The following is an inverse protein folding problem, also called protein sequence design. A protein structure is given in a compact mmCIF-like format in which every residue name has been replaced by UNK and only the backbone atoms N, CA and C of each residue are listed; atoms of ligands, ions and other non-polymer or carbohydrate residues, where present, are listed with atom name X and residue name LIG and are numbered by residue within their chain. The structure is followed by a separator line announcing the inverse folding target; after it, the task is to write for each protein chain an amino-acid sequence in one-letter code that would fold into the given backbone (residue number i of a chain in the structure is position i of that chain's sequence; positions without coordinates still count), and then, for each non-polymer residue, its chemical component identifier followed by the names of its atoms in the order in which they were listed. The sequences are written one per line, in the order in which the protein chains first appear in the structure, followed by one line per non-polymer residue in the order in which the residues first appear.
data_IF_861460351245
#
_entry.id   IF_861460351245
#
_cell.length_a   1.000
_cell.length_b   1.000
_cell.length_c   1.000
_cell.angle_alpha   90.00
_cell.angle_beta   90.00
_cell.angle_gamma   90.00
#
_symmetry.space_group_name_H-M   'P 1'
#
loop_
_entity.id
_entity.type
_entity.pdbx_description
1 polymer ?
#
# COMPACT_ATOMS: atom_id res chain seq x y z
N UNK A 1 -14.38 -5.63 15.86
CA UNK A 1 -14.14 -5.41 14.39
C UNK A 1 -13.13 -6.46 13.95
N UNK A 2 -12.48 -6.62 12.87
CA UNK A 2 -12.04 -7.63 12.18
C UNK A 2 -10.35 -6.13 11.36
N UNK A 3 -9.29 -6.27 12.20
CA UNK A 3 -8.08 -5.97 11.46
C UNK A 3 -7.71 -6.94 10.24
N UNK A 4 -7.90 -6.38 9.01
CA UNK A 4 -7.24 -6.75 8.00
C UNK A 4 -5.59 -6.38 7.87
N UNK A 5 -5.08 -4.85 7.89
CA UNK A 5 -3.92 -5.14 7.50
C UNK A 5 -3.74 -3.55 8.51
N UNK A 6 -2.16 -4.15 9.08
CA UNK A 6 -1.19 -3.15 9.91
C UNK A 6 -0.51 -2.98 8.78
N UNK A 7 0.24 -1.94 8.15
CA UNK A 7 1.38 -1.58 7.45
C UNK A 7 1.74 -0.21 7.79
N UNK A 8 3.10 -0.67 8.45
CA UNK A 8 3.89 0.55 8.96
C UNK A 8 4.82 0.61 7.81
N UNK A 9 5.10 1.41 7.59
CA UNK A 9 6.19 2.58 6.61
C UNK A 9 7.22 3.11 7.04
N UNK A 10 8.52 3.15 7.51
CA UNK A 10 9.63 3.51 8.72
C UNK A 10 10.13 4.89 7.49
N UNK A 11 9.32 4.80 6.27
CA UNK A 11 10.39 5.41 5.30
C UNK A 11 9.45 5.83 3.66
N UNK A 12 9.02 6.40 3.50
CA UNK A 12 7.97 6.53 2.40
C UNK A 12 8.82 6.91 1.29
N UNK A 13 9.08 6.11 0.23
CA UNK A 13 9.95 6.19 -1.10
C UNK A 13 9.05 7.02 -1.99
N UNK A 14 9.80 7.81 -3.05
CA UNK A 14 9.58 8.94 -3.40
C UNK A 14 8.14 8.74 -4.22
N UNK A 15 8.89 7.89 -5.18
CA UNK A 15 7.20 7.66 -6.16
C UNK A 15 5.93 7.20 -5.75
N UNK A 16 6.06 6.43 -4.43
CA UNK A 16 4.84 6.19 -3.96
C UNK A 16 4.61 7.20 -2.79
N UNK A 17 5.25 8.13 -2.60
CA UNK A 17 4.52 9.33 -2.22
C UNK A 17 3.92 10.32 -2.91
N UNK A 18 4.38 10.57 -4.17
CA UNK A 18 3.62 10.90 -5.32
C UNK A 18 2.55 10.30 -5.78
N UNK A 19 2.61 9.25 -6.14
CA UNK A 19 1.06 8.60 -6.02
C UNK A 19 0.09 8.57 -5.37
N UNK A 20 0.36 8.71 -3.90
CA UNK A 20 -0.39 8.79 -2.70
C UNK A 20 -1.11 10.35 -2.95
N UNK A 21 0.17 10.78 -3.23
CA UNK A 21 -0.54 12.36 -3.57
C UNK A 21 -1.62 12.61 -4.47
N UNK A 22 -0.97 11.86 -5.74
CA UNK A 22 -1.85 12.23 -6.77
C UNK A 22 -3.48 11.63 -6.53
N UNK A 23 -3.51 10.49 -5.92
CA UNK A 23 -5.06 9.70 -5.74
C UNK A 23 -5.30 10.14 -4.45
N UNK A 24 -4.90 10.73 -3.36
CA UNK A 24 -5.82 11.07 -2.17
C UNK A 24 -6.12 12.17 -2.05
N UNK A 25 -7.07 13.20 -1.35
CA UNK A 25 -7.77 13.85 -0.94
C UNK A 25 -7.14 14.86 0.17
N UNK A 26 -6.90 14.16 1.23
CA UNK A 26 -6.11 14.49 2.34
C UNK A 26 -4.87 15.41 2.58
N UNK A 27 -4.13 15.03 3.21
CA UNK A 27 -2.96 15.86 3.38
C UNK A 27 -2.02 15.03 2.79
N UNK A 28 -0.73 15.95 2.07
CA UNK A 28 0.07 14.92 0.81
C UNK A 28 1.30 14.27 1.69
N UNK A 29 1.66 12.75 1.78
CA UNK A 29 2.37 13.07 2.16
C UNK A 29 3.60 13.21 1.63
N UNK A 30 4.74 13.57 1.99
CA UNK A 30 6.46 13.62 1.01
C UNK A 30 7.51 12.24 1.65
N UNK A 31 8.31 12.16 0.66
CA UNK A 31 9.11 11.25 0.33
C UNK A 31 10.17 11.43 1.86
N UNK A 32 10.39 10.06 2.59
CA UNK A 32 10.84 10.41 3.87
C UNK A 32 9.64 9.88 5.00
N UNK A 33 8.93 10.53 4.95
CA UNK A 33 8.40 10.36 6.08
C UNK A 33 7.64 8.82 6.71
N UNK A 34 7.51 9.06 7.88
CA UNK A 34 6.83 7.13 8.20
C UNK A 34 4.78 7.76 7.59
N UNK A 35 4.79 6.56 7.83
CA UNK A 35 3.28 6.37 7.25
C UNK A 35 2.60 4.86 7.89
N UNK A 36 1.69 5.38 8.22
CA UNK A 36 0.81 3.75 8.75
C UNK A 36 -0.83 3.35 7.42
N UNK A 37 -0.52 2.39 7.20
CA UNK A 37 -2.09 2.17 6.19
C UNK A 37 -2.90 0.71 7.07
N UNK A 38 -4.14 1.46 7.50
CA UNK A 38 -4.48 0.48 8.31
C UNK A 38 -6.41 -0.25 7.19
N UNK A 39 -6.26 -1.31 7.61
CA UNK A 39 -7.71 -1.52 7.07
C UNK A 39 -8.82 -2.43 7.48
N UNK A 40 -9.41 -2.29 7.78
CA UNK A 40 -10.64 -2.89 8.39
C UNK A 40 -11.81 -3.71 8.00
N UNK A 41 -12.57 -4.19 8.53
CA UNK A 41 -13.79 -4.82 8.26
C UNK A 41 -14.73 -4.65 9.63
N UNK A 42 -15.80 -4.31 9.90
CA UNK A 42 -16.73 -3.46 8.83
C UNK A 42 -16.22 -2.13 8.31
N UNK A 43 -16.22 -1.81 7.16
CA UNK A 43 -15.42 -0.56 6.80
C UNK A 43 -15.89 0.74 7.51
N UNK A 44 -17.09 1.27 7.37
CA UNK A 44 -17.48 2.41 8.14
C UNK A 44 -16.80 3.11 9.23
N UNK A 45 -16.23 2.09 10.11
CA UNK A 45 -15.99 2.19 11.26
C UNK A 45 -14.57 2.61 11.26
N UNK A 46 -13.98 2.77 10.18
CA UNK A 46 -12.59 3.10 9.97
C UNK A 46 -12.71 4.64 10.31
N UNK A 47 -14.01 5.68 10.03
CA UNK A 47 -14.02 6.61 10.51
C UNK A 47 -13.44 7.13 11.87
N UNK A 48 -14.37 6.60 12.76
CA UNK A 48 -13.63 6.64 14.36
C UNK A 48 -12.67 6.67 14.74
N UNK A 49 -11.90 5.92 13.96
CA UNK A 49 -10.90 5.29 14.14
C UNK A 49 -9.42 6.67 13.79
N UNK A 50 -9.72 6.49 12.80
CA UNK A 50 -9.40 8.03 12.46
C UNK A 50 -8.80 8.88 13.02
N UNK A 51 -10.27 9.39 13.81
CA UNK A 51 -10.84 10.24 14.45
C UNK A 51 -9.99 9.78 15.81
N UNK A 52 -9.66 8.98 16.31
CA UNK A 52 -9.62 8.26 17.51
C UNK A 52 -7.73 8.55 17.83
N UNK A 53 -6.87 8.38 16.17
CA UNK A 53 -5.73 8.33 15.88
C UNK A 53 -5.18 9.95 15.86
N UNK A 54 -6.06 10.50 15.05
CA UNK A 54 -6.41 12.35 14.83
C UNK A 54 -6.07 13.13 16.35
N UNK A 55 -6.99 12.30 17.40
CA UNK A 55 -6.68 12.99 18.64
C UNK A 55 -5.84 12.52 19.22
N UNK A 56 -5.19 11.92 19.32
CA UNK A 56 -4.22 11.40 20.38
C UNK A 56 -2.82 11.70 19.67
N UNK A 57 -2.41 11.76 17.87
CA UNK A 57 -0.93 12.47 17.80
C UNK A 57 -1.53 13.68 16.78
N UNK A 58 0.20 14.10 16.50
CA UNK A 58 -0.04 15.14 15.25
C UNK A 58 -0.28 14.51 13.94
N UNK A 59 -0.43 13.26 13.30
CA UNK A 59 -0.31 13.09 12.26
C UNK A 59 -0.82 13.49 11.35
N UNK A 60 -0.90 13.59 10.07
CA UNK A 60 -1.89 13.90 8.88
C UNK A 60 -2.50 12.76 8.12
N UNK A 61 -3.80 12.56 7.75
CA UNK A 61 -4.30 11.88 6.77
C UNK A 61 -3.99 12.21 5.25
N UNK A 62 -4.15 11.28 4.79
CA UNK A 62 -3.70 11.23 3.15
C UNK A 62 -5.20 10.93 2.87
N UNK A 63 -5.21 9.53 3.11
CA UNK A 63 -6.38 8.63 2.41
C UNK A 63 -7.03 8.11 3.27
N UNK A 64 -8.36 8.58 3.38
CA UNK A 64 -9.47 7.32 3.91
C UNK A 64 -10.71 6.91 2.76
N UNK A 65 -10.67 5.86 3.24
CA UNK A 65 -12.38 5.38 2.14
C UNK A 65 -12.70 3.86 2.49
N UNK A 66 -13.82 3.95 2.22
CA UNK A 66 -14.74 2.94 2.75
C UNK A 66 -15.46 2.32 1.02
N UNK A 67 -14.74 1.07 0.83
CA UNK A 67 -14.95 0.37 -0.55
C UNK A 67 -15.71 -1.05 0.02
N UNK A 68 -16.88 -1.47 -0.37
CA UNK A 68 -18.04 -1.98 -0.15
C UNK A 68 -17.79 -2.50 2.10
N UNK A 69 -17.66 -3.65 2.25
CA UNK A 69 -16.89 -3.88 3.05
C UNK A 69 -16.17 -3.86 3.94
N UNK A 70 -14.91 -2.81 3.27
CA UNK A 70 -13.46 -2.80 3.91
C UNK A 70 -13.58 -1.19 3.86
N UNK A 71 -12.62 -0.91 4.83
CA UNK A 71 -12.05 0.58 5.14
C UNK A 71 -10.69 0.82 5.38
N UNK A 72 -10.06 1.79 4.61
CA UNK A 72 -8.45 1.34 4.72
C UNK A 72 -8.39 3.04 4.90
N UNK A 73 -7.40 3.40 5.99
CA UNK A 73 -7.17 4.63 6.27
C UNK A 73 -5.60 4.94 6.17
N UNK A 74 -4.86 5.70 6.08
CA UNK A 74 -3.57 6.21 5.78
C UNK A 74 -3.47 7.66 6.68
N UNK A 75 -2.22 7.26 7.06
CA UNK A 75 -1.68 8.69 8.52
C UNK A 75 -0.37 8.38 8.23
N UNK A 76 0.45 9.86 8.14
CA UNK A 76 1.83 9.95 8.36
C UNK A 76 2.12 10.79 9.14
N UNK A 77 3.37 11.01 9.20
CA UNK A 77 4.58 12.04 10.05
C UNK A 77 5.86 11.69 10.19
N UNK A 78 6.72 13.43 10.05
CA UNK A 78 7.91 13.14 9.71
C UNK A 78 8.59 12.58 11.08
N UNK A 79 8.01 12.21 12.33
CA UNK A 79 8.19 11.51 13.23
C UNK A 79 7.44 10.25 13.26
N UNK A 80 8.73 8.96 13.22
CA UNK A 80 7.78 7.58 13.56
C UNK A 80 7.32 7.75 14.64
N UNK A 81 7.78 8.00 15.68
CA UNK A 81 6.84 7.98 17.01
C UNK A 81 5.57 8.44 16.61
N UNK A 82 4.97 9.05 16.38
CA UNK A 82 3.89 9.70 16.42
C UNK A 82 3.05 8.86 15.53
N UNK A 83 3.48 8.53 14.04
CA UNK A 83 2.56 7.11 13.67
C UNK A 83 2.48 5.70 14.03
N UNK A 84 3.15 5.19 14.92
CA UNK A 84 3.34 4.83 15.65
C UNK A 84 2.49 4.55 17.09
N UNK A 85 2.22 5.94 17.55
CA UNK A 85 1.18 6.23 18.24
C UNK A 85 -0.26 6.27 18.02
N UNK A 86 -0.25 6.50 16.89
CA UNK A 86 -1.36 6.75 15.85
C UNK A 86 -2.21 5.31 15.74
N UNK A 87 -1.07 4.37 15.52
CA UNK A 87 -1.43 3.23 15.45
C UNK A 87 -1.57 2.27 16.20
N UNK A 88 -1.34 2.95 17.74
CA UNK A 88 -1.59 1.92 19.09
C UNK A 88 -3.34 2.54 19.63
N UNK A 89 -3.16 3.97 18.75
CA UNK A 89 -4.99 4.52 19.36
C UNK A 89 -5.64 3.51 18.70
N UNK A 90 -5.80 3.22 17.13
CA UNK A 90 -5.99 2.62 16.71
C UNK A 90 -7.07 0.76 17.43
N UNK A 91 -5.09 0.55 17.26
CA UNK A 91 -5.18 -0.80 18.15
C UNK A 91 -6.20 -1.10 19.00
N UNK A 92 -5.67 -0.09 20.20
CA UNK A 92 -6.58 -0.13 21.39
C UNK A 92 -8.01 0.28 21.29
N UNK A 93 -8.81 1.02 20.18
CA UNK A 93 -10.16 0.97 19.64
C UNK A 93 -10.71 0.13 19.21
N UNK A 94 -10.23 -1.07 18.78
CA UNK A 94 -10.63 -2.10 18.08
C UNK A 94 -10.61 -3.32 18.99
N UNK A 95 -9.58 -3.08 20.48
CA UNK A 95 -9.12 -4.08 21.40
C UNK A 95 -8.52 -5.51 20.68
N UNK A 96 -7.34 -4.84 19.53
CA UNK A 96 -6.25 -5.76 18.93
C UNK A 96 -5.34 -5.45 18.99
N UNK A 97 -3.86 -6.11 18.40
CA UNK A 97 -2.90 -5.85 18.59
C UNK A 97 -2.21 -6.12 17.04
N UNK A 98 -1.01 -5.69 16.65
CA UNK A 98 -0.69 -5.83 15.23
C UNK A 98 -0.45 -7.29 14.82
N UNK A 99 -0.35 -8.26 15.98
CA UNK A 99 -0.27 -9.70 15.37
C UNK A 99 -1.94 -10.02 15.31
N UNK A 100 -3.06 -9.48 14.74
CA UNK A 100 -4.09 -10.16 15.05
C UNK A 100 -4.37 -9.56 13.43
N UNK A 101 -3.87 -9.18 12.51
CA UNK A 101 -3.79 -8.50 11.26
C UNK A 101 -3.35 -9.86 10.74
N UNK A 102 -4.54 -9.60 9.55
CA UNK A 102 -4.57 -10.77 8.72
C UNK A 102 -3.07 -11.10 7.31
N UNK A 103 -2.44 -12.32 8.15
CA UNK A 103 -1.52 -12.41 6.93
C UNK A 103 -1.57 -11.74 5.37
N UNK A 104 -0.94 -11.57 4.65
CA UNK A 104 -1.02 -10.96 3.23
C UNK A 104 -1.34 -12.45 2.27
N UNK A 105 -1.63 -12.17 2.00
CA UNK A 105 -2.19 -13.61 0.29
C UNK A 105 -1.89 -12.59 -0.63
N UNK A 106 -0.71 -13.23 -1.62
CA UNK A 106 -0.52 -13.11 -2.98
C UNK A 106 -1.34 -13.69 -3.19
N UNK A 107 -2.54 -12.91 -4.51
CA UNK A 107 -3.46 -13.64 -5.04
C UNK A 107 -2.90 -13.86 -6.63
N UNK A 108 -1.87 -12.84 -7.19
CA UNK A 108 -1.22 -12.71 -8.69
C UNK A 108 -0.30 -12.24 -8.39
N UNK A 109 0.53 -13.12 -9.22
CA UNK A 109 2.39 -12.33 -8.87
C UNK A 109 3.02 -12.64 -10.35
N UNK A 110 2.99 -11.55 -11.77
CA UNK A 110 3.11 -11.70 -13.28
C UNK A 110 3.98 -10.67 -13.35
N UNK A 111 4.93 -11.33 -14.16
CA UNK A 111 5.95 -10.31 -14.85
C UNK A 111 5.55 -10.63 -16.41
N UNK A 112 5.59 -9.62 -17.57
CA UNK A 112 5.10 -9.32 -18.84
C UNK A 112 6.79 -9.13 -19.21
N UNK A 113 7.60 -9.54 -19.64
CA UNK A 113 8.64 -9.45 -20.73
C UNK A 113 8.33 -8.27 -21.89
N UNK A 114 9.96 -7.54 -21.97
CA UNK A 114 9.04 -6.86 -23.68
C UNK A 114 8.19 -6.08 -23.84
N UNK A 115 6.99 -5.48 -23.05
CA UNK A 115 5.28 -5.29 -23.18
C UNK A 115 5.45 -4.52 -24.40
N UNK A 116 4.11 -5.05 -25.14
CA UNK A 116 3.73 -4.22 -26.72
C UNK A 116 3.59 -3.26 -26.27
N UNK A 117 3.54 -2.14 -27.55
CA UNK A 117 3.02 -0.98 -27.27
C UNK A 117 1.36 -0.62 -27.40
N UNK A 118 0.48 -1.26 -27.84
CA UNK A 118 -0.87 -1.25 -27.64
C UNK A 118 -1.16 -1.36 -26.11
N UNK A 119 -0.62 -2.16 -25.71
CA UNK A 119 -0.79 -2.72 -24.00
C UNK A 119 -0.27 -1.63 -23.53
N UNK A 120 1.02 -0.85 -23.67
CA UNK A 120 1.31 0.11 -22.77
C UNK A 120 0.43 1.13 -23.25
N UNK A 121 -0.13 1.47 -24.25
CA UNK A 121 -1.10 3.10 -24.96
C UNK A 121 -2.20 2.70 -23.26
N UNK A 122 -3.04 1.38 -23.66
CA UNK A 122 -3.59 1.27 -22.68
C UNK A 122 -3.54 1.16 -21.43
N UNK A 123 -2.36 0.75 -20.42
CA UNK A 123 -2.17 0.95 -19.07
C UNK A 123 -1.97 2.41 -18.85
N UNK A 124 -1.52 3.35 -19.55
CA UNK A 124 -1.26 4.33 -19.83
C UNK A 124 -2.09 5.74 -19.79
N UNK A 125 -3.51 5.09 -20.09
CA UNK A 125 -4.74 6.00 -19.93
C UNK A 125 -5.37 5.53 -19.01
N UNK A 126 -5.19 5.13 -17.76
CA UNK A 126 -5.56 4.71 -16.82
C UNK A 126 -5.21 4.77 -15.43
N UNK A 127 -3.70 5.18 -15.94
CA UNK A 127 -2.61 4.95 -14.57
C UNK A 127 -2.64 6.28 -13.65
N UNK A 128 -1.90 5.94 -12.73
CA UNK A 128 -2.09 7.69 -11.71
C UNK A 128 -0.41 7.85 -11.74
N UNK A 129 0.11 6.64 -11.59
CA UNK A 129 1.71 6.96 -11.47
C UNK A 129 2.66 7.41 -12.72
N UNK A 130 3.79 6.52 -13.12
CA UNK A 130 4.36 7.25 -13.78
C UNK A 130 4.36 6.66 -15.28
N UNK A 131 4.66 6.99 -16.56
CA UNK A 131 4.56 5.87 -17.73
C UNK A 131 5.49 5.13 -17.70
N UNK A 132 4.26 3.78 -18.08
CA UNK A 132 5.71 2.45 -18.74
C UNK A 132 5.79 2.75 -20.20
N UNK A 133 6.93 2.40 -20.48
CA UNK A 133 7.15 2.38 -22.02
C UNK A 133 7.18 1.17 -23.13
N UNK A 134 7.10 0.64 -24.46
CA UNK A 134 7.00 0.01 -25.04
C UNK A 134 8.42 -0.74 -24.80
N UNK A 135 8.40 -1.93 -24.78
CA UNK A 135 9.37 -3.28 -24.75
C UNK A 135 10.16 -3.11 -23.42
N UNK A 136 9.73 -1.87 -22.31
CA UNK A 136 9.95 -2.40 -20.79
C UNK A 136 9.52 -3.99 -20.12
N UNK A 137 9.89 -4.30 -19.05
CA UNK A 137 9.04 -5.15 -18.09
C UNK A 137 8.55 -4.63 -17.05
N UNK A 138 6.82 -5.32 -17.56
CA UNK A 138 6.03 -5.20 -16.59
C UNK A 138 5.66 -5.84 -15.54
N UNK A 139 5.49 -5.79 -14.17
CA UNK A 139 5.33 -6.21 -12.77
C UNK A 139 4.04 -5.98 -12.41
N UNK A 140 3.18 -7.25 -12.25
CA UNK A 140 1.69 -6.96 -11.86
C UNK A 140 1.60 -7.47 -10.61
N UNK A 141 0.91 -7.16 -9.57
CA UNK A 141 1.03 -7.82 -8.31
C UNK A 141 -0.42 -7.57 -7.85
N UNK A 142 -1.20 -8.40 -7.40
CA UNK A 142 -2.35 -8.74 -6.74
C UNK A 142 -1.88 -9.33 -5.31
N UNK A 143 -2.74 -7.99 -4.20
CA UNK A 143 -2.64 -8.61 -2.90
C UNK A 143 -3.88 -8.81 -1.86
N UNK A 144 -4.08 -9.68 -0.87
CA UNK A 144 -5.23 -9.63 -0.18
C UNK A 144 -4.79 -9.80 0.77
N UNK A 145 -5.29 -8.83 1.90
CA UNK A 145 -6.07 -7.66 2.26
C UNK A 145 -5.40 -6.70 0.99
N UNK A 146 -6.01 -5.33 0.46
CA UNK A 146 -5.83 -4.43 -0.27
C UNK A 146 -4.95 -3.71 -0.38
N UNK A 147 -5.03 -3.27 1.32
CA UNK A 147 -3.63 -2.46 1.54
C UNK A 147 -2.53 -2.92 1.69
N UNK A 148 -1.69 -3.97 1.70
CA UNK A 148 -0.77 -4.60 1.78
C UNK A 148 0.04 -4.02 0.32
N UNK A 149 -0.74 -3.59 -0.96
CA UNK A 149 0.02 -3.60 -1.99
C UNK A 149 0.91 -2.08 -1.93
N UNK A 150 0.85 -1.48 -0.48
CA UNK A 150 1.23 -0.05 -0.48
C UNK A 150 2.88 -0.88 -0.31
N UNK A 151 2.69 -1.84 0.72
CA UNK A 151 4.15 -2.31 1.81
C UNK A 151 4.88 -2.87 0.68
N UNK A 152 4.57 -3.49 -0.72
CA UNK A 152 5.07 -3.84 -1.55
C UNK A 152 5.45 -3.52 -2.20
N UNK A 153 4.86 -1.66 -3.03
CA UNK A 153 5.38 -0.97 -3.72
C UNK A 153 6.29 -0.24 -2.95
N UNK A 154 6.47 -0.18 -1.54
CA UNK A 154 7.53 0.80 -1.11
C UNK A 154 8.90 0.02 -1.10
N UNK A 155 8.75 -1.43 -0.97
CA UNK A 155 9.80 -2.54 -0.49
C UNK A 155 10.78 -2.71 -2.18
N UNK A 156 9.54 -2.49 -3.03
CA UNK A 156 10.00 -2.63 -4.28
C UNK A 156 11.02 -1.46 -4.77
N UNK A 157 10.29 0.08 -4.64
CA UNK A 157 11.19 1.19 -4.88
C UNK A 157 12.34 1.32 -4.00
N UNK A 158 12.45 0.58 -2.71
CA UNK A 158 13.61 0.56 -2.08
C UNK A 158 14.56 0.09 -2.26
N UNK A 159 14.14 -1.51 -3.08
CA UNK A 159 15.28 -2.64 -3.91
C UNK A 159 16.10 -1.96 -5.38
N UNK A 160 15.07 -1.35 -5.82
CA UNK A 160 15.22 -1.35 -7.44
C UNK A 160 14.88 -0.13 -8.10
N UNK A 161 15.36 0.33 -9.05
CA UNK A 161 15.46 1.35 -10.31
C UNK A 161 13.94 1.05 -10.97
N UNK A 162 12.37 1.22 -10.48
CA UNK A 162 11.91 0.86 -11.24
C UNK A 162 11.02 2.65 -11.40
N UNK A 163 9.89 1.82 -12.20
CA UNK A 163 8.84 2.88 -12.39
C UNK A 163 7.79 2.72 -11.65
N UNK A 164 7.17 3.20 -11.02
CA UNK A 164 5.56 3.00 -10.23
C UNK A 164 4.42 3.57 -11.19
N UNK A 165 3.87 2.61 -12.06
CA UNK A 165 2.97 3.12 -13.10
C UNK A 165 1.79 3.06 -12.23
N UNK A 166 1.43 2.18 -11.54
CA UNK A 166 -0.41 2.36 -10.82
C UNK A 166 -0.12 1.47 -9.37
N UNK A 167 -1.29 2.01 -8.70
CA UNK A 167 -1.17 1.41 -6.84
C UNK A 167 -2.47 1.64 -6.86
N UNK A 168 -3.41 0.50 -6.52
CA UNK A 168 -5.03 0.89 -5.35
C UNK A 168 -4.85 -0.34 -4.64
N UNK A 169 -4.97 0.38 -3.25
CA UNK A 169 -4.59 0.09 -2.05
C UNK A 169 -6.28 -0.25 -0.91
N UNK A 170 -7.13 -0.33 -2.60
CA UNK A 170 -8.91 -0.12 -1.86
C UNK A 170 -9.47 -1.01 -2.64
N UNK A 171 -9.98 -1.97 -1.68
CA UNK A 171 -10.97 -2.67 -2.37
C UNK A 171 -11.17 -4.50 -1.78
N UNK A 172 -11.49 -5.01 -2.88
CA UNK A 172 -11.25 -6.77 -2.19
C UNK A 172 -9.78 -7.10 -2.75
N UNK A 173 -9.19 -6.55 -3.60
CA UNK A 173 -7.70 -7.10 -3.74
C UNK A 173 -6.98 -5.80 -4.12
N UNK A 174 -5.51 -5.71 -3.29
CA UNK A 174 -4.62 -4.18 -3.62
C UNK A 174 -3.76 -4.72 -5.21
N UNK A 175 -3.74 -3.82 -5.69
CA UNK A 175 -3.09 -3.90 -7.31
C UNK A 175 -2.05 -3.05 -7.41
N UNK A 176 -0.72 -3.49 -7.84
CA UNK A 176 0.28 -2.75 -8.03
C UNK A 176 0.90 -3.26 -9.27
N UNK A 177 1.69 -1.90 -10.26
CA UNK A 177 2.14 -2.12 -11.39
C UNK A 177 3.71 -1.26 -11.37
N UNK A 178 4.43 -2.19 -11.51
CA UNK A 178 5.81 -1.74 -12.10
C UNK A 178 6.54 -1.98 -13.00
N UNK A 179 6.98 -1.05 -13.75
CA UNK A 179 8.01 -1.16 -14.94
C UNK A 179 9.27 -0.39 -14.83
N UNK A 180 10.18 -0.96 -15.54
CA UNK A 180 11.32 -1.02 -16.24
C UNK A 180 12.31 -2.02 -17.10
N UNK A 181 13.60 -1.81 -16.69
CA UNK A 181 14.38 -2.90 -16.94
C UNK A 181 13.95 -4.80 -16.92
N UNK A 182 14.51 -4.98 -17.32
CA UNK A 182 13.84 -6.55 -16.62
C UNK A 182 14.82 -7.01 -15.71
N UNK A 183 16.40 -7.15 -15.48
CA UNK A 183 16.91 -7.10 -14.28
C UNK A 183 16.37 -6.18 -12.97
N UNK A 184 16.15 -4.82 -12.95
CA UNK A 184 15.45 -4.08 -12.27
C UNK A 184 14.18 -4.98 -11.45
N UNK A 185 13.23 -5.22 -12.07
CA UNK A 185 11.90 -5.88 -12.67
C UNK A 185 11.78 -6.85 -11.41
N UNK A 186 12.81 -7.60 -12.14
CA UNK A 186 13.58 -9.06 -11.44
C UNK A 186 13.47 -8.82 -9.68
N UNK A 187 14.75 -7.84 -9.40
CA UNK A 187 14.89 -7.61 -8.46
C UNK A 187 13.56 -6.67 -7.08
N UNK A 188 12.44 -5.92 -7.75
CA UNK A 188 11.78 -5.41 -7.41
C UNK A 188 10.52 -6.48 -7.11
N UNK A 189 10.19 -7.12 -7.87
CA UNK A 189 9.05 -8.56 -7.68
C UNK A 189 9.94 -9.47 -6.43
N UNK A 190 10.65 -9.60 -6.40
CA UNK A 190 11.35 -10.41 -5.54
C UNK A 190 11.31 -9.87 -4.02
N UNK A 191 11.57 -8.58 -3.62
CA UNK A 191 11.44 -7.41 -2.54
C UNK A 191 9.80 -7.51 -2.19
N UNK A 192 9.22 -7.30 -3.02
CA UNK A 192 7.44 -6.88 -2.93
C UNK A 192 7.46 -7.96 -2.06
N UNK A 193 7.47 -9.36 -2.93
CA UNK A 193 6.87 -11.15 -2.72
C UNK A 193 7.68 -11.37 -1.41
N UNK A 194 9.24 -11.19 -0.85
CA UNK A 194 9.61 -11.17 0.31
C UNK A 194 8.69 -10.55 1.64
N UNK A 195 8.78 -9.07 1.76
CA UNK A 195 8.28 -8.08 2.26
C UNK A 195 7.17 -8.46 2.46
N UNK A 196 5.93 -8.85 1.77
CA UNK A 196 4.42 -9.77 2.09
C UNK A 196 5.13 -10.99 2.69
N UNK A 197 5.82 -11.59 2.38
CA UNK A 197 5.66 -12.83 2.94
C UNK A 197 6.23 -13.53 4.77
N UNK A 198 7.39 -12.23 4.90
CA UNK A 198 7.66 -11.95 6.38
C UNK A 198 6.66 -11.37 7.18
N UNK A 199 5.79 -10.85 6.93
CA UNK A 199 4.67 -10.51 7.72
C UNK A 199 3.40 -11.60 8.51
N UNK A 200 4.06 -11.67 9.81
CA UNK A 200 2.74 -12.34 10.59
C UNK A 200 1.57 -12.30 10.52
N UNK A 201 0.76 -13.19 10.84
CA UNK A 201 -0.86 -13.06 11.19
C UNK A 201 -1.48 -13.19 10.97
N UNK A 202 -2.64 -13.41 11.40
CA UNK A 202 -4.21 -14.59 11.42
C UNK A 202 -4.17 -15.13 10.04
N UNK A 203 -4.44 -16.50 9.49
CA UNK A 203 -4.72 -17.02 7.74
C UNK A 203 -6.24 -15.81 8.20
N UNK A 204 -6.44 -16.03 6.57
CA UNK A 204 -8.24 -15.61 5.97
C UNK A 204 -8.70 -16.68 6.63
N UNK A 205 -10.35 -16.03 6.79
CA UNK A 205 -11.30 -17.25 7.01
C UNK A 205 -11.92 -17.76 6.09
N UNK A 206 -11.86 -19.27 5.54
CA UNK A 206 -12.23 -19.60 4.72
C UNK A 206 -13.40 -19.39 4.21
#
# INVERSE_FOLDING_TARGET
MELRTYAFLDNLQPQLAALVGTTSRGFLPVAGVAALWIEIAPGIAIHRLLDQALKATRCQPATIAVARAFGVMEVHHADQGEVRQAGEAVLSGIERTEADRMKPRIVSSTVIRSIESYHTQLINRTRYGSMILPGQSLFILETEPAAYAVLAANEAEKAARITLVDMNPIGAFGRLYLAGPEAEIDAAAAAAERALQSLTGRAAKS
#
